data_IF_179831089006
#
_entry.id   IF_179831089006
#
_cell.length_a   1.000
_cell.length_b   1.000
_cell.length_c   1.000
_cell.angle_alpha   90.00
_cell.angle_beta   90.00
_cell.angle_gamma   90.00
#
_symmetry.space_group_name_H-M   'P 1'
#
loop_
_entity.id
_entity.type
_entity.pdbx_description
1 polymer ?
#
# COMPACT_ATOMS: atom_id res chain seq x y z
N UNK A 1 13.29 -3.12 -3.06
CA UNK A 1 11.77 -2.20 -2.77
C UNK A 1 11.54 -3.61 -1.81
N UNK A 2 10.82 -3.25 -0.54
CA UNK A 2 9.85 -3.58 0.08
C UNK A 2 9.06 -3.48 -0.15
N UNK A 3 8.25 -4.76 -0.78
CA UNK A 3 6.78 -4.81 -1.06
C UNK A 3 5.71 -4.57 0.07
N UNK A 4 4.45 -4.29 0.04
CA UNK A 4 3.62 -4.42 0.96
C UNK A 4 3.34 -3.74 2.38
N UNK A 5 4.78 -3.55 2.93
CA UNK A 5 4.79 -2.82 4.44
C UNK A 5 4.36 -1.62 4.57
N UNK A 6 4.07 -1.05 3.61
CA UNK A 6 3.13 0.53 4.04
C UNK A 6 1.76 -0.28 4.10
N UNK A 7 1.01 0.53 5.12
CA UNK A 7 -0.42 0.27 5.19
C UNK A 7 -0.68 -1.22 5.92
N UNK A 8 0.72 -2.08 6.55
CA UNK A 8 0.13 -3.24 7.08
C UNK A 8 0.17 -2.99 8.73
N UNK A 9 0.48 -1.73 9.19
CA UNK A 9 0.65 -0.91 10.71
C UNK A 9 -0.75 -0.95 10.77
N UNK A 10 -1.77 -1.75 11.32
CA UNK A 10 -3.09 -1.56 12.08
C UNK A 10 -4.10 -0.91 11.53
N UNK A 11 -4.99 -1.24 11.33
CA UNK A 11 -6.19 -0.37 10.39
C UNK A 11 -6.59 1.37 11.05
N UNK A 12 -5.63 1.70 12.09
CA UNK A 12 -5.92 2.64 13.03
C UNK A 12 -5.30 4.16 12.75
N UNK A 13 -4.77 4.45 11.17
CA UNK A 13 -4.07 5.50 10.52
C UNK A 13 -2.92 5.71 11.25
N UNK A 14 -1.90 4.71 11.49
CA UNK A 14 -0.37 4.91 11.88
C UNK A 14 0.57 5.43 10.51
N UNK A 15 -0.16 5.07 9.39
CA UNK A 15 0.52 5.12 8.27
C UNK A 15 1.50 6.60 8.07
N UNK A 16 0.66 7.50 8.22
CA UNK A 16 0.94 9.01 8.51
C UNK A 16 2.53 9.01 8.94
N UNK A 17 2.13 8.63 10.28
CA UNK A 17 3.75 8.55 11.11
C UNK A 17 4.92 7.96 10.70
N UNK A 18 4.52 6.48 10.06
CA UNK A 18 5.50 6.08 9.32
C UNK A 18 6.35 6.40 8.06
N UNK A 19 4.98 7.64 7.35
CA UNK A 19 5.92 8.00 6.17
C UNK A 19 6.58 9.54 6.69
N UNK A 20 5.64 10.14 7.70
CA UNK A 20 6.59 11.14 8.29
C UNK A 20 7.85 10.57 8.79
N UNK A 21 8.39 9.72 9.31
CA UNK A 21 9.32 9.14 9.80
C UNK A 21 10.77 8.52 8.53
N UNK A 22 10.15 8.08 7.45
CA UNK A 22 10.69 8.09 5.97
C UNK A 22 10.98 9.31 6.02
N UNK A 23 10.50 10.07 6.01
CA UNK A 23 10.79 12.13 5.30
C UNK A 23 11.51 12.54 6.32
N UNK A 24 11.93 12.22 7.52
CA UNK A 24 13.02 12.81 8.15
C UNK A 24 13.96 11.72 8.20
N UNK A 25 14.19 10.67 8.10
CA UNK A 25 15.67 10.09 7.68
C UNK A 25 15.79 10.31 6.64
N UNK A 26 15.34 10.54 6.00
CA UNK A 26 15.64 11.73 4.21
C UNK A 26 17.03 13.08 4.65
N UNK A 27 18.02 12.93 3.78
CA UNK A 27 18.81 14.21 4.06
C UNK A 27 18.14 15.11 2.87
N UNK A 28 18.46 16.40 2.92
CA UNK A 28 17.72 17.39 2.08
C UNK A 28 17.81 17.09 0.22
N UNK A 29 16.76 16.90 -0.49
CA UNK A 29 17.00 16.46 -1.84
C UNK A 29 17.08 14.94 -2.08
N UNK A 30 16.85 14.05 -0.61
CA UNK A 30 16.47 12.97 -0.70
C UNK A 30 15.92 11.73 -1.58
N UNK A 31 15.82 10.80 -2.09
CA UNK A 31 14.53 10.60 -2.48
C UNK A 31 13.78 9.19 -1.61
N UNK A 32 12.71 9.43 -2.11
CA UNK A 32 12.07 8.28 -1.28
C UNK A 32 10.92 6.94 -2.32
N UNK A 33 11.23 5.89 -2.19
CA UNK A 33 10.58 5.33 -3.08
C UNK A 33 9.60 3.84 -2.04
N UNK A 34 8.23 4.24 -1.93
CA UNK A 34 7.28 3.34 -1.29
C UNK A 34 6.42 2.87 -2.14
N UNK A 35 6.17 1.83 -1.88
CA UNK A 35 4.98 1.13 -2.76
C UNK A 35 3.86 1.10 -1.55
N UNK A 36 2.48 0.91 -1.83
CA UNK A 36 0.87 1.00 -1.60
C UNK A 36 0.54 0.35 -2.27
N UNK A 37 -0.79 -0.44 -1.55
CA UNK A 37 -1.37 -1.34 -2.38
C UNK A 37 -2.77 -0.41 -2.87
N UNK A 38 -2.92 -0.74 -4.07
CA UNK A 38 -4.24 0.20 -5.30
C UNK A 38 -5.55 -0.36 -4.39
N UNK A 39 -6.20 0.92 -3.95
CA UNK A 39 -7.74 0.97 -3.38
C UNK A 39 -9.11 0.60 -4.37
N UNK A 40 -8.44 0.88 -5.92
CA UNK A 40 -9.21 0.61 -7.13
C UNK A 40 -9.09 -0.97 -7.31
N UNK A 41 -8.57 -1.31 -7.35
CA UNK A 41 -8.22 -3.11 -7.70
C UNK A 41 -8.80 -3.38 -6.45
N UNK A 42 -8.25 -3.31 -5.05
CA UNK A 42 -9.10 -3.96 -4.04
C UNK A 42 -10.47 -3.69 -4.18
N UNK A 43 -11.07 -2.75 -4.16
CA UNK A 43 -12.65 -2.59 -5.04
C UNK A 43 -13.35 -3.46 -5.48
N UNK A 44 -12.34 -3.16 -6.99
CA UNK A 44 -12.60 -3.69 -8.16
C UNK A 44 -12.90 -5.15 -7.83
N UNK A 45 -11.85 -5.96 -7.49
CA UNK A 45 -11.67 -7.67 -7.28
C UNK A 45 -11.73 -8.10 -6.16
N UNK A 46 -12.11 -7.62 -4.84
CA UNK A 46 -12.02 -7.79 -3.23
C UNK A 46 -13.53 -7.67 -3.00
N UNK A 47 -14.01 -6.42 -3.12
CA UNK A 47 -15.02 -5.98 -2.94
C UNK A 47 -16.01 -6.62 -3.92
N UNK A 48 -16.09 -6.61 -4.76
CA UNK A 48 -16.86 -7.48 -6.19
C UNK A 48 -17.00 -8.17 -5.85
N UNK A 49 -16.80 -9.46 -4.85
CA UNK A 49 -17.00 -10.62 -4.26
C UNK A 49 -16.11 -12.09 -5.45
N UNK A 50 -15.39 -11.80 -5.60
CA UNK A 50 -14.67 -13.29 -6.72
C UNK A 50 -13.73 -13.49 -5.43
N UNK A 51 -13.11 -12.76 -4.17
CA UNK A 51 -12.39 -13.45 -3.58
C UNK A 51 -13.04 -13.86 -2.14
N UNK A 52 -13.67 -15.13 -1.46
CA UNK A 52 -14.45 -14.74 -0.60
C UNK A 52 -14.52 -14.85 0.38
N UNK A 53 -12.61 -15.17 1.04
CA UNK A 53 -11.84 -14.74 2.36
C UNK A 53 -11.42 -13.29 2.36
N UNK A 54 -12.34 -12.09 1.40
CA UNK A 54 -11.55 -10.65 1.38
C UNK A 54 -12.92 -9.76 1.89
N UNK A 55 -12.77 -8.87 2.33
CA UNK A 55 -13.64 -7.74 2.55
C UNK A 55 -13.25 -6.41 2.83
N UNK A 56 -13.51 -5.95 1.91
CA UNK A 56 -12.97 -4.22 1.83
C UNK A 56 -13.95 -3.08 2.84
N UNK A 57 -13.21 -2.65 3.61
CA UNK A 57 -13.70 -1.24 4.52
C UNK A 57 -13.61 -0.42 3.72
N UNK A 58 -14.93 0.17 3.30
CA UNK A 58 -14.88 1.48 2.21
C UNK A 58 -14.69 2.67 3.12
N UNK A 59 -14.93 2.71 4.26
CA UNK A 59 -14.60 4.39 5.16
C UNK A 59 -13.23 4.39 5.83
N UNK A 60 -12.62 3.21 6.19
CA UNK A 60 -11.32 3.21 6.63
C UNK A 60 -10.08 2.65 5.31
N UNK A 61 -10.39 2.55 4.20
CA UNK A 61 -10.04 2.04 2.73
C UNK A 61 -9.03 0.64 3.13
N UNK A 62 -9.18 -0.20 3.97
CA UNK A 62 -9.04 -1.42 4.47
C UNK A 62 -9.33 -2.77 3.76
N UNK A 63 -9.12 -3.91 3.13
CA UNK A 63 -8.77 -4.72 2.87
C UNK A 63 -8.32 -5.50 4.19
N UNK A 64 -9.86 -6.80 4.78
CA UNK A 64 -9.09 -7.55 6.02
C UNK A 64 -9.49 -9.24 5.19
N UNK A 65 -8.79 -9.56 4.98
CA UNK A 65 -8.29 -11.21 4.38
C UNK A 65 -8.32 -11.96 5.83
N UNK A 66 -8.86 -12.85 5.54
CA UNK A 66 -8.98 -14.23 5.93
C UNK A 66 -7.61 -15.62 5.10
N UNK A 67 -7.11 -15.65 5.74
CA UNK A 67 -5.99 -17.29 5.10
C UNK A 67 -5.75 -17.71 5.75
N UNK A 68 -5.03 -19.05 5.35
CA UNK A 68 -4.09 -20.21 5.29
C UNK A 68 -2.63 -20.01 5.39
N UNK A 69 -2.06 -19.99 6.92
CA UNK A 69 -0.18 -20.02 6.70
C UNK A 69 -0.49 -21.21 6.97
N UNK A 70 0.77 -21.99 6.49
CA UNK A 70 1.18 -23.69 6.93
C UNK A 70 2.65 -23.51 7.04
N UNK A 71 2.95 -23.90 8.52
CA UNK A 71 4.59 -24.10 9.03
C UNK A 71 5.35 -25.05 8.19
N UNK A 72 6.46 -25.05 8.30
CA UNK A 72 7.28 -26.29 7.46
C UNK A 72 6.64 -27.23 7.97
N UNK A 73 6.53 -27.79 8.76
CA UNK A 73 5.84 -28.97 8.77
C UNK A 73 4.10 -29.33 8.05
N UNK A 74 4.00 -28.47 7.78
CA UNK A 74 2.41 -28.31 6.42
C UNK A 74 1.43 -27.85 7.61
N UNK A 75 1.43 -27.62 8.74
CA UNK A 75 0.07 -27.71 9.46
C UNK A 75 -0.70 -26.13 9.25
N UNK A 76 -1.79 -26.26 8.90
CA UNK A 76 -2.11 -24.81 8.61
C UNK A 76 -2.29 -24.10 10.40
N UNK A 77 -2.72 -22.99 9.88
CA UNK A 77 -3.08 -21.81 10.79
C UNK A 77 -4.02 -20.82 10.22
N UNK A 78 -5.40 -20.74 10.49
CA UNK A 78 -5.99 -19.20 9.86
C UNK A 78 -5.40 -18.47 10.32
N UNK A 79 -5.46 -17.01 9.79
CA UNK A 79 -4.52 -16.05 10.16
C UNK A 79 -5.72 -15.15 9.20
N UNK A 80 -5.74 -13.73 10.38
CA UNK A 80 -6.57 -12.62 9.41
C UNK A 80 -5.50 -11.53 9.15
N UNK A 81 -5.47 -10.57 7.91
CA UNK A 81 -4.90 -9.84 7.19
C UNK A 81 -5.35 -8.49 7.06
N UNK A 82 -4.83 -7.76 7.34
CA UNK A 82 -5.50 -6.03 7.46
C UNK A 82 -4.67 -5.36 6.60
N UNK A 83 -4.78 -5.11 4.76
CA UNK A 83 -3.92 -3.94 4.29
C UNK A 83 -4.73 -2.71 4.37
N UNK A 84 -3.96 -1.77 4.85
CA UNK A 84 -4.43 -0.08 4.17
C UNK A 84 -4.08 -0.21 2.52
N UNK A 85 -5.42 0.28 1.87
CA UNK A 85 -5.30 0.60 -0.03
C UNK A 85 -5.34 1.92 -0.01
N UNK A 86 -4.72 2.88 -0.79
CA UNK A 86 -4.71 3.57 -1.23
C UNK A 86 -5.37 4.41 -2.65
N UNK A 87 -5.54 5.69 -2.69
CA UNK A 87 -5.93 6.03 -4.03
C UNK A 87 -4.46 6.92 -4.33
N UNK A 88 -4.21 7.02 -5.42
CA UNK A 88 -3.06 8.13 -5.80
C UNK A 88 -3.67 9.62 -5.47
N UNK A 89 -4.19 10.25 -5.29
CA UNK A 89 -4.72 11.01 -4.60
C UNK A 89 -4.28 11.33 -2.89
N UNK A 90 -4.92 10.41 -2.56
CA UNK A 90 -4.87 9.97 -1.09
C UNK A 90 -3.12 10.39 -1.18
N UNK A 91 -2.26 9.29 -1.58
CA UNK A 91 -0.43 9.49 -1.41
C UNK A 91 -0.07 10.68 -1.88
N UNK A 92 -1.00 11.70 -2.19
CA UNK A 92 0.18 12.85 -2.98
C UNK A 92 -0.05 13.74 -1.34
N UNK A 93 -1.51 13.38 -0.81
CA UNK A 93 -1.89 13.98 0.59
C UNK A 93 -0.79 13.85 1.72
N UNK A 94 -0.96 12.60 1.65
CA UNK A 94 0.03 11.80 2.88
C UNK A 94 1.12 12.35 2.81
N UNK A 95 1.90 12.57 1.60
CA UNK A 95 3.56 12.74 0.99
C UNK A 95 3.43 14.20 1.42
N UNK A 96 2.53 15.17 1.03
CA UNK A 96 2.53 16.64 1.05
C UNK A 96 2.81 16.83 2.55
N UNK A 97 1.83 16.00 3.85
CA UNK A 97 1.76 16.09 4.92
C UNK A 97 3.08 15.88 5.91
N UNK A 98 3.92 14.70 4.92
CA UNK A 98 5.23 14.46 5.42
C UNK A 98 6.01 15.14 5.33
N UNK A 99 6.17 15.88 4.34
CA UNK A 99 7.14 17.00 4.00
C UNK A 99 8.19 16.33 2.95
N UNK A 100 7.48 15.52 1.91
CA UNK A 100 8.05 15.07 0.79
C UNK A 100 6.88 15.75 -0.73
N UNK A 101 7.41 16.18 -1.45
CA UNK A 101 7.19 16.80 -2.95
C UNK A 101 7.40 14.95 -3.44
N UNK A 102 5.58 14.59 -4.15
CA UNK A 102 5.91 13.53 -5.31
C UNK A 102 6.03 13.89 -6.38
N UNK A 103 7.37 13.26 -7.31
CA UNK A 103 7.52 13.55 -8.11
C UNK A 103 6.83 12.59 -9.33
N UNK A 104 6.36 11.39 -9.04
CA UNK A 104 5.31 10.67 -9.74
C UNK A 104 5.02 9.17 -8.91
N UNK A 105 3.82 8.70 -9.61
CA UNK A 105 3.32 7.62 -9.08
C UNK A 105 2.92 6.62 -10.28
N UNK A 106 3.46 5.98 -10.04
CA UNK A 106 3.00 4.36 -11.63
C UNK A 106 2.52 3.17 -10.59
N UNK A 107 1.52 2.37 -11.81
CA UNK A 107 1.43 0.94 -11.45
C UNK A 107 2.35 0.17 -11.35
N UNK A 108 2.45 -0.97 -10.98
CA UNK A 108 3.32 -1.50 -10.65
C UNK A 108 2.99 -2.96 -10.03
N UNK A 109 3.56 -4.69 -10.43
CA UNK A 109 3.41 -5.63 -9.93
C UNK A 109 4.59 -5.67 -9.10
N UNK A 110 4.00 -6.65 -8.39
CA UNK A 110 5.33 -7.63 -7.92
C UNK A 110 6.53 -7.95 -8.84
N UNK A 111 7.81 -7.28 -8.72
CA UNK A 111 8.93 -7.65 -9.26
C UNK A 111 8.72 -7.22 -10.93
N UNK A 112 7.67 -6.06 -10.89
CA UNK A 112 7.74 -5.58 -12.30
C UNK A 112 7.69 -3.89 -12.60
N UNK A 113 8.48 -3.46 -11.73
CA UNK A 113 9.07 -2.19 -11.25
C UNK A 113 9.61 -1.33 -12.62
N UNK A 114 8.19 -0.14 -13.05
CA UNK A 114 8.92 0.30 -14.29
C UNK A 114 7.83 1.64 -14.28
N UNK A 115 8.03 2.11 -15.04
CA UNK A 115 7.00 3.77 -15.50
C UNK A 115 5.93 3.56 -15.82
N UNK A 116 4.96 3.13 -15.63
CA UNK A 116 3.17 3.15 -16.03
C UNK A 116 2.33 3.70 -15.42
N UNK A 117 1.21 4.42 -16.58
CA UNK A 117 0.41 5.01 -15.93
C UNK A 117 -0.05 4.44 -14.76
N UNK A 118 -0.90 5.12 -13.27
CA UNK A 118 -1.70 4.83 -12.62
C UNK A 118 -3.54 4.01 -13.25
N UNK A 119 -3.53 3.06 -13.09
CA UNK A 119 -4.71 1.99 -13.33
C UNK A 119 -5.38 1.52 -12.30
N UNK A 120 -6.36 0.53 -12.30
CA UNK A 120 -7.62 0.38 -11.94
C UNK A 120 -7.23 -1.57 -12.04
N UNK A 121 -6.09 -1.47 -12.68
CA UNK A 121 -6.35 -3.12 -13.09
C UNK A 121 -4.64 -4.07 -12.32
N UNK A 122 -3.79 -2.93 -11.05
CA UNK A 122 -2.73 -3.57 -10.64
C UNK A 122 -2.74 -3.63 -9.91
N UNK A 123 -2.35 -4.60 -8.74
CA UNK A 123 -2.15 -4.25 -7.09
C UNK A 123 -1.46 -3.26 -6.37
N UNK A 124 -0.52 -2.68 -6.99
CA UNK A 124 0.19 -1.98 -6.48
C UNK A 124 0.63 -0.20 -7.12
N UNK A 125 0.48 0.84 -6.27
CA UNK A 125 1.34 2.16 -6.81
C UNK A 125 2.40 1.93 -6.31
N UNK A 126 3.63 2.76 -7.12
CA UNK A 126 4.53 3.16 -6.67
C UNK A 126 4.58 4.54 -6.72
N UNK A 127 5.29 5.00 -5.69
CA UNK A 127 4.97 6.79 -5.20
C UNK A 127 6.82 6.87 -5.52
N UNK A 128 7.26 7.83 -6.57
CA UNK A 128 8.93 8.23 -5.71
C UNK A 128 8.42 9.48 -5.73
N UNK A 129 9.18 9.88 -4.50
CA UNK A 129 9.61 11.58 -4.38
C UNK A 129 10.42 11.89 -3.47
N UNK A 130 10.77 13.10 -2.96
CA UNK A 130 11.77 13.63 -2.90
C UNK A 130 11.87 14.71 -1.69
N UNK A 131 12.40 14.38 -0.38
CA UNK A 131 12.53 15.74 0.70
C UNK A 131 13.14 17.16 0.31
N UNK A 132 11.56 17.97 0.42
CA UNK A 132 12.15 19.49 -0.40
C UNK A 132 12.94 20.07 0.83
#
# INVERSE_FOLDING_TARGET
LCQGAFGLMTANGDDERVLAAMARALRPGGQLALSAFNAYYAVKYFAAGDNPGATFDAATGVNHEHTEVRNEQGEAKAVDLWTGCYTPRELRVLCRVAGVTVDSISSVEPGGYGWAEPTTETAEFLVIAHRS
#
